data_IF_955988855523
#
_entry.id   IF_955988855523
#
_cell.length_a   1.000
_cell.length_b   1.000
_cell.length_c   1.000
_cell.angle_alpha   90.00
_cell.angle_beta   90.00
_cell.angle_gamma   90.00
#
_symmetry.space_group_name_H-M   'P 1'
#
loop_
_entity.id
_entity.type
_entity.pdbx_description
1 polymer ?
#
# COMPACT_ATOMS: atom_id res chain seq x y z
N UNK A 1 -42.88 -27.29 6.37
CA UNK A 1 -41.73 -26.65 6.93
C UNK A 1 -40.32 -26.15 5.95
N UNK A 2 -40.46 -25.62 4.99
CA UNK A 2 -39.60 -25.21 4.11
C UNK A 2 -39.47 -24.15 3.68
N UNK A 3 -38.55 -23.71 4.44
CA UNK A 3 -37.49 -22.06 4.62
C UNK A 3 -36.08 -22.28 4.75
N UNK A 4 -35.01 -22.53 4.08
CA UNK A 4 -33.54 -22.40 3.95
C UNK A 4 -33.09 -23.29 2.63
N UNK A 5 -33.35 -22.04 1.37
CA UNK A 5 -32.76 -22.20 0.15
C UNK A 5 -32.34 -21.06 -0.35
N UNK A 6 -32.56 -20.07 0.37
CA UNK A 6 -32.40 -18.38 -0.59
C UNK A 6 -30.85 -17.82 -0.16
N UNK A 7 -30.31 -17.85 0.68
CA UNK A 7 -29.58 -17.57 1.32
C UNK A 7 -27.89 -18.17 0.63
N UNK A 8 -28.04 -19.07 0.49
CA UNK A 8 -26.34 -19.62 -0.57
C UNK A 8 -26.55 -19.22 -1.76
N UNK A 9 -27.21 -18.37 -2.62
CA UNK A 9 -27.03 -18.23 -3.88
C UNK A 9 -26.42 -16.61 -3.78
N UNK A 10 -27.23 -15.58 -3.12
CA UNK A 10 -26.88 -14.77 -3.04
C UNK A 10 -25.90 -14.40 -2.63
N UNK A 11 -24.90 -15.22 -1.66
CA UNK A 11 -23.57 -14.63 -1.30
C UNK A 11 -22.47 -15.26 -2.34
N UNK A 12 -22.42 -16.17 -3.03
CA UNK A 12 -22.33 -16.68 -4.37
C UNK A 12 -22.31 -15.13 -5.46
N UNK A 13 -22.90 -14.85 -5.47
CA UNK A 13 -23.30 -14.03 -6.88
C UNK A 13 -22.46 -12.92 -6.56
N UNK A 14 -22.64 -12.12 -5.52
CA UNK A 14 -21.98 -11.19 -5.01
C UNK A 14 -20.12 -11.24 -5.00
N UNK A 15 -19.54 -12.50 -4.60
CA UNK A 15 -18.51 -13.19 -4.90
C UNK A 15 -17.71 -12.91 -6.14
N UNK A 16 -18.37 -13.36 -7.09
CA UNK A 16 -17.91 -13.36 -8.51
C UNK A 16 -18.27 -11.89 -8.77
N UNK A 17 -18.99 -11.00 -8.62
CA UNK A 17 -19.29 -10.04 -9.22
C UNK A 17 -17.90 -9.02 -8.74
N UNK A 18 -17.06 -8.95 -7.28
CA UNK A 18 -16.18 -8.02 -7.28
C UNK A 18 -15.28 -8.42 -7.86
N UNK A 19 -14.95 -10.06 -8.02
CA UNK A 19 -13.71 -10.36 -8.47
C UNK A 19 -13.92 -10.42 -10.17
N UNK A 20 -15.01 -10.12 -11.14
CA UNK A 20 -15.16 -9.80 -11.99
C UNK A 20 -15.25 -8.18 -12.33
N UNK A 21 -15.35 -7.40 -11.33
CA UNK A 21 -15.52 -6.17 -11.38
C UNK A 21 -13.49 -5.56 -11.48
N UNK A 22 -12.94 -6.35 -10.88
CA UNK A 22 -11.58 -5.74 -10.57
C UNK A 22 -11.28 -6.94 -12.00
N UNK A 23 -11.18 -7.66 -12.24
CA UNK A 23 -10.85 -8.09 -13.79
C UNK A 23 -11.22 -7.16 -14.96
N UNK A 24 -12.69 -6.50 -14.73
CA UNK A 24 -12.39 -5.46 -15.56
C UNK A 24 -12.52 -4.55 -15.78
N UNK A 25 -12.25 -3.72 -14.54
CA UNK A 25 -11.78 -1.97 -14.41
C UNK A 25 -10.40 -2.27 -15.28
N UNK A 26 -10.62 -0.96 -16.10
CA UNK A 26 -9.37 -0.19 -16.61
C UNK A 26 -9.17 1.19 -16.33
N UNK A 27 -7.96 1.32 -15.58
CA UNK A 27 -7.64 2.44 -14.77
C UNK A 27 -7.36 3.57 -15.73
N UNK A 28 -7.71 4.84 -15.52
CA UNK A 28 -7.97 6.20 -16.51
C UNK A 28 -6.33 6.47 -16.36
N UNK A 29 -5.51 6.30 -15.25
CA UNK A 29 -4.29 6.34 -14.48
C UNK A 29 -3.09 5.70 -15.03
N UNK A 30 -1.96 6.32 -15.08
CA UNK A 30 -1.19 5.89 -15.09
C UNK A 30 0.28 6.35 -14.52
N UNK A 31 2.02 5.88 -14.33
CA UNK A 31 2.64 6.61 -14.16
C UNK A 31 3.63 6.71 -15.00
N UNK A 32 4.42 7.59 -14.75
CA UNK A 32 5.74 7.90 -15.47
C UNK A 32 6.92 8.32 -14.93
N UNK A 33 7.52 6.95 -14.95
CA UNK A 33 9.15 6.85 -14.36
C UNK A 33 9.89 7.61 -15.28
N UNK A 34 11.30 8.14 -14.39
CA UNK A 34 11.94 8.72 -15.30
C UNK A 34 13.26 7.48 -14.82
N UNK A 35 13.42 6.69 -14.07
CA UNK A 35 14.08 5.50 -14.63
C UNK A 35 13.52 4.24 -14.87
N UNK A 36 14.62 3.19 -15.78
CA UNK A 36 13.63 2.28 -16.64
C UNK A 36 13.12 0.90 -15.48
N UNK A 37 11.74 0.68 -15.53
CA UNK A 37 11.13 0.01 -14.86
C UNK A 37 11.72 -1.41 -14.30
N UNK A 38 12.80 -2.05 -15.48
CA UNK A 38 13.72 -3.06 -15.40
C UNK A 38 14.79 -2.71 -13.82
N UNK A 39 15.37 -1.40 -13.83
CA UNK A 39 16.30 -0.92 -12.82
C UNK A 39 15.33 -0.46 -11.57
N UNK A 40 14.44 -0.19 -11.46
CA UNK A 40 13.36 -0.02 -10.50
C UNK A 40 13.02 -1.20 -9.73
N UNK A 41 12.58 -2.03 -10.36
CA UNK A 41 11.50 -3.83 -10.13
C UNK A 41 12.32 -4.97 -10.38
N UNK A 42 13.15 -5.11 -11.51
CA UNK A 42 13.80 -6.30 -12.40
C UNK A 42 14.18 -7.42 -10.66
N UNK A 43 15.05 -7.09 -9.88
CA UNK A 43 14.38 -7.86 -8.69
C UNK A 43 13.65 -8.20 -8.14
N UNK A 44 12.23 -7.72 -8.24
CA UNK A 44 10.73 -8.28 -7.63
C UNK A 44 10.03 -8.98 -9.03
N UNK A 45 10.87 -8.97 -10.40
CA UNK A 45 10.30 -9.54 -11.52
C UNK A 45 10.97 -11.38 -11.17
N UNK A 46 12.19 -11.16 -10.92
CA UNK A 46 12.99 -12.04 -11.13
C UNK A 46 13.72 -12.30 -9.77
N UNK A 47 14.01 -13.76 -9.06
CA UNK A 47 14.73 -14.18 -8.02
C UNK A 47 14.13 -14.09 -6.66
N UNK A 48 14.82 -14.50 -5.21
CA UNK A 48 14.17 -14.77 -4.36
C UNK A 48 13.34 -13.49 -3.79
N UNK A 49 13.29 -12.55 -4.52
CA UNK A 49 12.46 -11.11 -4.19
C UNK A 49 10.86 -11.34 -4.57
N UNK A 50 10.85 -11.90 -6.33
CA UNK A 50 10.11 -12.59 -6.72
C UNK A 50 9.30 -13.24 -5.79
N UNK A 51 9.33 -14.26 -5.34
CA UNK A 51 8.75 -15.48 -4.65
C UNK A 51 7.96 -14.97 -3.90
N UNK A 52 6.18 -15.16 -3.94
CA UNK A 52 5.27 -14.51 -3.13
C UNK A 52 5.22 -15.81 -1.61
N UNK A 53 5.70 -16.90 -2.20
CA UNK A 53 5.96 -17.95 -0.89
C UNK A 53 6.77 -17.67 -0.05
N UNK A 54 7.72 -16.76 0.15
CA UNK A 54 8.68 -16.12 0.78
C UNK A 54 8.62 -14.60 1.44
N UNK A 55 7.54 -14.51 1.25
CA UNK A 55 6.74 -13.13 1.87
C UNK A 55 6.81 -13.05 3.48
N UNK A 56 6.01 -13.78 4.11
CA UNK A 56 6.33 -14.15 5.26
C UNK A 56 7.46 -14.40 6.43
N UNK A 57 7.64 -14.39 7.24
CA UNK A 57 8.78 -14.97 8.15
C UNK A 57 8.83 -16.02 8.57
N UNK A 58 8.01 -17.00 8.33
CA UNK A 58 7.54 -18.37 8.17
C UNK A 58 7.87 -18.60 6.66
N UNK A 59 8.15 -20.33 6.69
CA UNK A 59 8.00 -20.87 5.48
C UNK A 59 6.73 -21.15 5.34
N UNK A 60 6.46 -21.12 3.97
CA UNK A 60 4.90 -21.01 2.82
C UNK A 60 4.21 -21.93 3.80
N UNK A 61 4.58 -23.26 3.92
CA UNK A 61 4.04 -24.96 4.50
C UNK A 61 3.38 -23.97 5.64
N UNK A 62 3.77 -23.31 6.48
CA UNK A 62 3.42 -22.96 7.93
C UNK A 62 2.43 -21.85 7.75
N UNK A 63 1.83 -21.35 6.20
CA UNK A 63 0.63 -20.24 6.07
C UNK A 63 -0.81 -20.65 6.79
N UNK A 64 -0.46 -22.25 5.93
CA UNK A 64 -2.17 -22.57 6.18
C UNK A 64 -2.17 -23.90 7.06
N UNK A 65 -1.33 -24.07 8.23
CA UNK A 65 -1.64 -24.92 9.14
C UNK A 65 -2.73 -24.58 9.93
N UNK A 66 -3.04 -25.34 10.26
CA UNK A 66 -4.69 -25.00 10.81
C UNK A 66 -4.07 -25.43 11.98
N UNK A 67 -3.21 -25.82 13.13
CA UNK A 67 -2.74 -25.56 14.72
C UNK A 67 -1.90 -24.48 14.82
N UNK A 68 -1.70 -23.84 13.60
CA UNK A 68 -1.44 -21.97 13.96
C UNK A 68 -2.54 -20.53 13.67
N UNK A 69 -3.61 -21.27 13.22
CA UNK A 69 -5.19 -20.43 13.15
C UNK A 69 -5.08 -19.26 14.37
N UNK A 70 -5.39 -20.56 15.52
CA UNK A 70 -5.31 -19.11 16.53
C UNK A 70 -4.38 -18.11 16.77
N UNK A 71 -3.28 -19.02 16.09
CA UNK A 71 -1.87 -17.75 15.94
C UNK A 71 -2.25 -16.55 14.91
N UNK A 72 -2.34 -16.87 13.78
CA UNK A 72 -2.51 -16.18 12.51
C UNK A 72 -4.02 -15.32 12.30
N UNK A 73 -5.05 -15.68 13.05
CA UNK A 73 -6.13 -15.45 13.20
C UNK A 73 -6.88 -15.05 11.76
N UNK A 74 -7.13 -13.95 11.30
CA UNK A 74 -7.28 -13.30 10.03
C UNK A 74 -6.67 -12.43 9.85
N UNK A 75 -5.58 -12.37 10.17
CA UNK A 75 -4.34 -11.37 9.95
C UNK A 75 -3.63 -12.47 8.72
N UNK A 76 -3.29 -13.31 9.40
CA UNK A 76 -2.27 -14.61 8.52
C UNK A 76 -0.97 -14.21 9.32
N UNK A 77 0.00 -15.01 8.68
CA UNK A 77 1.45 -14.88 8.81
C UNK A 77 2.15 -13.24 8.74
N UNK A 78 2.90 -13.00 9.96
CA UNK A 78 3.87 -12.18 9.60
C UNK A 78 4.74 -11.61 8.74
N UNK A 79 4.77 -10.51 7.96
CA UNK A 79 5.49 -10.20 6.74
C UNK A 79 6.92 -9.95 6.91
N UNK A 80 7.99 -11.19 5.99
CA UNK A 80 9.30 -11.09 6.46
C UNK A 80 9.66 -9.51 6.48
N UNK A 81 10.97 -9.18 6.84
CA UNK A 81 11.75 -7.97 7.18
C UNK A 81 12.54 -8.23 6.00
N UNK A 82 12.72 -7.79 4.95
CA UNK A 82 13.97 -7.86 3.93
C UNK A 82 15.12 -7.26 4.20
N UNK A 83 15.97 -7.86 3.74
CA UNK A 83 17.23 -6.92 3.17
C UNK A 83 17.16 -5.66 2.37
N UNK A 84 17.89 -4.91 2.15
CA UNK A 84 17.94 -4.05 0.94
C UNK A 84 18.06 -4.44 -0.03
N UNK A 85 17.80 -4.23 -1.05
CA UNK A 85 17.99 -4.56 -2.47
C UNK A 85 19.45 -3.96 -2.82
N UNK A 86 20.50 -5.03 -3.89
CA UNK A 86 21.81 -4.67 -4.28
C UNK A 86 21.70 -3.27 -5.00
N UNK A 87 22.82 -2.70 -4.46
CA UNK A 87 23.39 -1.58 -4.87
C UNK A 87 22.44 -0.51 -4.17
N UNK A 88 21.64 -0.75 -2.79
CA UNK A 88 20.65 0.50 -2.59
C UNK A 88 21.41 1.76 -2.02
N UNK A 89 22.50 1.32 -1.36
CA UNK A 89 23.17 2.51 -0.92
C UNK A 89 23.61 3.86 -1.67
N UNK A 90 23.81 2.99 -2.82
CA UNK A 90 24.40 4.14 -4.13
C UNK A 90 23.51 4.73 -4.79
N UNK A 91 22.00 4.51 -4.59
CA UNK A 91 20.84 5.02 -5.37
C UNK A 91 20.21 6.37 -4.90
N UNK A 92 20.00 7.12 -5.86
CA UNK A 92 19.37 8.67 -5.27
C UNK A 92 18.16 8.84 -4.41
N UNK A 93 18.17 9.64 -4.00
CA UNK A 93 16.68 9.76 -3.37
C UNK A 93 15.26 9.65 -4.41
N UNK A 94 15.47 9.98 -5.52
CA UNK A 94 14.37 9.77 -6.99
C UNK A 94 14.17 8.78 -7.03
N UNK A 95 15.40 7.53 -7.50
CA UNK A 95 15.08 6.40 -7.78
C UNK A 95 14.58 5.82 -6.74
N UNK A 96 14.93 6.05 -5.26
CA UNK A 96 13.73 5.18 -3.73
C UNK A 96 12.82 5.48 -4.11
N UNK A 97 11.93 6.90 -4.62
CA UNK A 97 10.96 7.27 -4.66
C UNK A 97 10.04 6.64 -5.43
N UNK A 98 10.19 6.73 -6.67
CA UNK A 98 9.79 5.96 -8.02
C UNK A 98 10.19 4.15 -7.88
N UNK A 99 10.77 4.06 -7.10
CA UNK A 99 10.63 2.25 -7.00
C UNK A 99 9.65 2.11 -5.84
N UNK A 100 9.56 3.10 -4.59
CA UNK A 100 8.40 2.61 -4.04
C UNK A 100 6.93 2.87 -4.73
N UNK A 101 6.98 3.57 -5.51
CA UNK A 101 5.86 3.25 -6.26
C UNK A 101 5.79 2.50 -7.39
N UNK A 102 6.75 2.06 -8.07
CA UNK A 102 6.78 0.49 -8.96
C UNK A 102 6.60 -0.62 -8.23
N UNK A 103 7.08 -0.78 -7.02
CA UNK A 103 6.76 -1.45 -5.85
C UNK A 103 5.41 -2.27 -5.51
N UNK A 104 4.74 -1.07 -5.17
CA UNK A 104 3.43 -1.08 -5.01
C UNK A 104 2.66 -1.27 -6.21
N UNK A 105 2.53 -0.90 -7.23
CA UNK A 105 1.69 -0.80 -8.71
C UNK A 105 1.89 -2.24 -8.95
N UNK A 106 2.74 -3.30 -8.42
CA UNK A 106 2.99 -5.02 -8.81
C UNK A 106 1.27 -5.59 -8.03
N UNK A 107 0.72 -5.04 -6.96
CA UNK A 107 -0.44 -4.95 -6.21
C UNK A 107 -1.32 -4.85 -6.37
N UNK A 108 -1.54 -3.86 -7.98
CA UNK A 108 -2.49 -3.53 -8.22
C UNK A 108 -3.66 -4.49 -8.77
N UNK A 109 -4.85 -4.49 -8.46
CA UNK A 109 -5.60 -5.08 -8.75
C UNK A 109 -6.10 -6.41 -7.12
N UNK A 110 -5.04 -5.99 -6.14
CA UNK A 110 -5.39 -6.95 -5.25
C UNK A 110 -6.61 -6.38 -4.57
N UNK A 111 -7.26 -7.04 -3.24
CA UNK A 111 -8.52 -6.76 -2.65
C UNK A 111 -7.58 -5.72 -1.37
N UNK A 112 -8.86 -4.92 -0.87
CA UNK A 112 -8.67 -4.68 0.91
C UNK A 112 -9.25 -6.19 1.33
N UNK A 113 -7.51 -6.45 2.46
CA UNK A 113 -8.25 -7.07 3.25
C UNK A 113 -7.04 -7.24 4.19
N UNK A 114 -7.78 -7.01 5.75
CA UNK A 114 -6.98 -7.09 7.20
C UNK A 114 -5.85 -8.15 7.00
N UNK A 115 -4.84 -8.32 5.94
CA UNK A 115 -3.53 -9.12 5.44
C UNK A 115 -2.46 -8.72 6.33
N UNK A 116 -1.40 -9.24 6.79
CA UNK A 116 -0.10 -8.88 6.94
C UNK A 116 0.64 -9.37 5.22
N UNK A 117 0.66 -9.95 4.67
CA UNK A 117 1.18 -10.61 3.19
C UNK A 117 0.33 -10.83 2.16
N UNK A 118 0.25 -9.91 1.23
CA UNK A 118 -0.23 -9.71 0.10
C UNK A 118 -1.07 -10.95 -0.54
N UNK A 119 0.17 -12.23 -0.90
CA UNK A 119 -0.31 -13.35 -1.13
C UNK A 119 -1.35 -14.20 -0.58
N UNK A 120 -1.16 -14.69 0.96
CA UNK A 120 -1.96 -15.05 1.45
C UNK A 120 -3.28 -14.98 1.13
N UNK A 121 -3.57 -16.27 0.91
CA UNK A 121 -5.48 -16.26 0.65
C UNK A 121 -5.96 -17.26 1.30
N UNK A 122 -6.44 -17.08 2.53
CA UNK A 122 -7.07 -18.16 3.48
C UNK A 122 -8.28 -19.09 3.14
N UNK A 123 -8.42 -20.24 3.29
CA UNK A 123 -9.03 -21.12 3.37
C UNK A 123 -10.15 -20.58 3.43
N UNK A 124 -11.85 -21.06 3.11
CA UNK A 124 -12.95 -20.91 3.48
C UNK A 124 -13.29 -20.94 4.61
N UNK A 125 -12.60 -22.10 5.62
CA UNK A 125 -13.31 -22.01 6.53
C UNK A 125 -12.29 -21.70 7.97
N UNK A 126 -11.01 -20.89 7.49
CA UNK A 126 -10.43 -19.94 8.61
C UNK A 126 -11.15 -18.76 8.82
N UNK A 127 -10.45 -18.18 10.45
CA UNK A 127 -10.78 -17.28 11.03
C UNK A 127 -11.33 -15.96 10.06
N UNK A 128 -12.46 -15.55 10.03
CA UNK A 128 -12.90 -13.96 9.49
C UNK A 128 -12.72 -13.21 10.07
N UNK A 129 -11.94 -11.69 9.65
CA UNK A 129 -12.31 -10.91 10.24
C UNK A 129 -14.31 -10.25 10.00
N UNK A 130 -15.03 -9.74 11.07
CA UNK A 130 -15.96 -9.62 10.99
C UNK A 130 -16.27 -8.19 10.36
N UNK A 131 -14.97 -7.54 10.52
CA UNK A 131 -15.45 -6.10 9.90
C UNK A 131 -14.99 -5.70 8.29
N UNK A 132 -14.47 -7.13 7.79
CA UNK A 132 -14.42 -7.07 6.37
C UNK A 132 -15.50 -7.50 5.60
N UNK A 133 -15.51 -6.47 4.79
CA UNK A 133 -17.08 -6.76 3.71
C UNK A 133 -16.88 -7.07 2.49
N UNK A 134 -15.86 -7.43 2.14
CA UNK A 134 -15.27 -8.20 0.91
C UNK A 134 -14.74 -9.82 1.36
N UNK A 135 -15.48 -10.72 0.03
CA UNK A 135 -14.67 -12.03 0.20
C UNK A 135 -13.48 -12.07 0.82
N UNK A 136 -13.23 -13.05 1.42
CA UNK A 136 -11.07 -13.80 1.73
C UNK A 136 -11.01 -13.47 0.17
N UNK A 137 -9.75 -13.24 0.14
CA UNK A 137 -8.70 -13.26 -1.12
C UNK A 137 -7.66 -12.20 -1.06
N UNK A 138 -6.42 -12.80 -2.13
CA UNK A 138 -4.98 -12.09 -1.93
C UNK A 138 -5.39 -10.49 -2.02
N UNK A 139 -4.81 -9.87 -0.77
CA UNK A 139 -5.23 -8.51 -0.50
C UNK A 139 -4.00 -7.77 1.07
N UNK A 140 -4.01 -6.70 1.00
CA UNK A 140 -3.84 -5.93 2.07
C UNK A 140 -4.46 -4.67 2.42
N UNK A 141 -4.58 -4.22 3.67
CA UNK A 141 -5.63 -3.10 4.67
C UNK A 141 -4.32 -2.19 4.02
N UNK A 142 -4.86 -1.05 3.97
CA UNK A 142 -3.81 0.34 3.96
C UNK A 142 -2.83 0.67 4.47
N UNK A 143 -2.69 0.47 5.59
CA UNK A 143 -1.38 0.27 6.84
C UNK A 143 -0.13 -0.91 6.58
N UNK A 144 -0.78 -1.85 6.17
CA UNK A 144 0.05 -3.25 5.98
C UNK A 144 0.19 -2.89 4.28
N UNK A 145 -0.36 -2.57 3.46
CA UNK A 145 -0.12 -2.13 2.54
C UNK A 145 1.23 -1.66 2.23
N UNK A 146 1.25 0.11 2.70
CA UNK A 146 1.91 0.78 2.78
C UNK A 146 3.68 0.39 3.71
N UNK A 147 3.57 -0.39 4.78
CA UNK A 147 4.55 -1.14 5.61
C UNK A 147 4.72 -2.49 4.45
N UNK A 148 4.06 -3.09 3.71
CA UNK A 148 4.54 -4.24 2.61
C UNK A 148 5.53 -3.55 1.57
N UNK A 149 4.66 -2.46 1.19
CA UNK A 149 5.68 -1.74 0.03
C UNK A 149 6.40 -1.52 0.33
N UNK A 150 7.09 -0.69 1.42
CA UNK A 150 8.53 0.10 1.47
C UNK A 150 9.30 -0.93 2.24
N UNK A 151 9.06 -2.31 2.45
CA UNK A 151 9.86 -3.26 3.40
C UNK A 151 10.41 -3.86 2.00
N UNK A 152 9.21 -4.57 0.81
CA UNK A 152 9.75 -4.98 -0.33
C UNK A 152 10.44 -4.00 -1.12
N UNK A 153 10.30 -2.90 -1.06
CA UNK A 153 11.05 -1.82 -1.92
C UNK A 153 12.06 -2.00 -1.56
N UNK A 154 12.74 -1.49 0.00
CA UNK A 154 13.73 -0.79 0.33
C UNK A 154 14.41 -1.71 1.60
N UNK A 155 13.64 -2.61 2.60
CA UNK A 155 13.78 -2.94 3.22
C UNK A 155 13.44 -2.24 4.60
N UNK A 156 12.99 -1.18 4.38
CA UNK A 156 11.94 -0.69 5.65
C UNK A 156 10.65 -1.11 6.03
N UNK A 157 10.83 -1.35 7.42
CA UNK A 157 9.74 -2.07 7.86
C UNK A 157 8.68 -1.05 8.89
N UNK A 158 7.65 -0.53 8.58
CA UNK A 158 7.04 0.33 9.32
C UNK A 158 6.12 -0.84 9.88
N UNK A 159 5.29 -0.54 11.38
CA UNK A 159 4.40 -0.99 11.96
C UNK A 159 3.21 -1.18 10.79
N UNK A 160 2.02 -2.16 10.95
CA UNK A 160 0.64 -2.31 9.90
C UNK A 160 0.02 -1.54 10.85
N UNK A 161 0.02 -1.11 12.09
CA UNK A 161 -0.88 -1.02 13.18
C UNK A 161 -1.17 0.81 12.78
N UNK A 162 -2.18 1.51 11.82
CA UNK A 162 -2.26 2.37 11.85
C UNK A 162 -2.19 3.59 12.57
N UNK A 163 -2.71 3.22 13.47
CA UNK A 163 -2.53 4.48 14.82
C UNK A 163 -1.01 4.47 15.39
N UNK A 164 -0.27 3.33 15.31
CA UNK A 164 1.05 3.45 15.78
C UNK A 164 2.02 4.17 14.59
N UNK A 165 1.70 3.77 13.53
CA UNK A 165 2.10 3.94 12.15
C UNK A 165 2.27 5.78 11.78
N UNK A 166 1.43 5.82 11.77
CA UNK A 166 1.29 7.49 12.06
C UNK A 166 1.54 8.51 13.15
N UNK A 167 2.50 7.78 14.27
CA UNK A 167 2.74 8.39 15.03
C UNK A 167 5.17 8.30 14.81
N UNK A 168 5.06 7.42 13.67
CA UNK A 168 6.37 7.20 14.42
C UNK A 168 7.51 8.10 13.72
N UNK A 169 8.55 8.64 14.39
CA UNK A 169 9.56 9.07 14.26
C UNK A 169 10.74 8.34 13.94
N UNK A 170 10.73 7.23 13.94
CA UNK A 170 11.90 6.53 13.33
C UNK A 170 11.17 4.96 12.69
N UNK A 171 11.80 4.13 11.73
CA UNK A 171 10.87 3.12 11.76
C UNK A 171 12.40 2.14 11.16
N UNK A 172 12.04 0.56 11.48
CA UNK A 172 12.97 -0.22 11.11
C UNK A 172 13.57 -0.36 9.53
N UNK A 173 15.44 0.26 9.62
CA UNK A 173 15.84 0.38 8.37
C UNK A 173 16.01 -1.35 7.44
N UNK A 174 16.66 -0.97 6.51
CA UNK A 174 17.07 -1.84 6.16
C UNK A 174 18.63 -2.14 6.73
N UNK A 175 18.69 -3.85 7.22
CA UNK A 175 19.13 -4.50 7.58
C UNK A 175 18.78 -4.32 9.17
N UNK A 176 19.13 -5.69 9.62
CA UNK A 176 19.09 -6.10 11.45
C UNK A 176 19.50 -4.90 12.50
N UNK A 177 18.79 -4.48 13.52
CA UNK A 177 18.75 -3.28 14.55
C UNK A 177 18.92 -2.00 13.91
N UNK A 178 18.70 -1.62 12.81
CA UNK A 178 18.96 -0.37 11.96
C UNK A 178 18.15 0.25 12.53
N UNK A 179 17.28 1.75 12.60
CA UNK A 179 16.53 2.74 12.23
C UNK A 179 16.81 3.44 11.81
N UNK A 180 15.95 3.97 10.58
CA UNK A 180 15.84 5.18 9.86
C UNK A 180 15.07 6.35 10.34
N UNK A 181 15.31 7.63 10.44
CA UNK A 181 14.39 8.92 10.86
C UNK A 181 13.20 9.22 9.99
N UNK A 182 12.10 9.60 10.60
CA UNK A 182 11.21 9.52 9.69
C UNK A 182 10.79 11.18 9.73
N UNK A 183 10.38 12.09 8.89
CA UNK A 183 10.19 13.69 9.22
C UNK A 183 8.49 13.52 8.82
N UNK A 184 8.00 14.03 9.93
CA UNK A 184 6.60 14.47 9.68
C UNK A 184 6.57 15.47 8.93
N UNK A 185 5.54 15.52 7.95
CA UNK A 185 5.56 16.97 7.12
C UNK A 185 4.01 17.48 7.57
N UNK A 186 3.61 19.05 7.92
CA UNK A 186 2.47 19.09 8.06
C UNK A 186 1.99 19.79 6.98
N UNK A 187 1.00 19.34 6.20
CA UNK A 187 -0.05 19.53 5.34
C UNK A 187 -0.41 21.68 4.82
N UNK A 188 -0.51 21.74 3.57
CA UNK A 188 -0.74 23.18 3.32
C UNK A 188 -2.44 22.92 3.48
N UNK A 189 -2.87 23.77 3.49
CA UNK A 189 -4.78 24.59 3.84
C UNK A 189 -5.35 23.97 2.62
N UNK A 190 -4.36 24.65 1.25
CA UNK A 190 -4.69 24.79 -0.20
C UNK A 190 -4.29 23.49 -1.30
N UNK A 191 -5.38 22.83 -1.65
CA UNK A 191 -5.02 21.59 -2.28
C UNK A 191 -4.21 21.76 -3.36
N UNK A 192 -4.09 22.76 -4.21
CA UNK A 192 -2.95 23.42 -5.03
C UNK A 192 -1.56 23.42 -4.75
N UNK A 193 -1.36 23.67 -3.15
CA UNK A 193 0.04 23.52 -2.53
C UNK A 193 0.80 21.81 -2.21
N UNK A 194 -0.37 20.97 -1.97
CA UNK A 194 0.31 19.61 -1.72
C UNK A 194 1.54 19.46 -2.64
N UNK A 195 1.35 19.89 -3.53
CA UNK A 195 2.18 18.75 -4.82
C UNK A 195 3.43 20.05 -4.95
N UNK A 196 3.98 20.91 -3.83
CA UNK A 196 4.75 21.61 -3.21
C UNK A 196 5.25 21.13 -2.61
N UNK A 197 4.50 20.78 -1.23
CA UNK A 197 5.29 20.39 -0.03
C UNK A 197 5.12 18.79 0.12
N UNK A 198 4.39 18.00 -0.73
CA UNK A 198 4.46 16.28 -0.80
C UNK A 198 5.30 15.78 -1.72
N UNK A 199 6.22 14.90 -1.69
CA UNK A 199 7.08 14.26 -2.92
C UNK A 199 6.66 12.96 -2.61
N UNK A 200 6.99 12.53 -4.35
CA UNK A 200 6.74 10.86 -4.19
C UNK A 200 7.14 10.22 -3.42
N UNK A 201 5.97 8.99 -3.36
CA UNK A 201 6.42 8.27 -1.59
C UNK A 201 6.25 8.57 -0.44
N UNK A 202 5.88 9.74 -0.11
CA UNK A 202 5.34 10.44 1.15
C UNK A 202 4.28 9.64 1.81
N UNK A 203 4.21 9.56 3.08
CA UNK A 203 2.96 8.39 3.59
C UNK A 203 1.69 9.24 3.83
N UNK A 204 0.90 9.82 3.58
CA UNK A 204 0.15 10.35 3.68
C UNK A 204 -1.39 10.19 4.54
N UNK A 205 -1.35 10.10 5.40
CA UNK A 205 -2.64 10.15 6.78
C UNK A 205 -3.69 10.55 6.41
N UNK A 206 -4.92 10.18 6.49
CA UNK A 206 -6.41 10.53 6.64
C UNK A 206 -6.97 10.07 7.95
N UNK A 207 -8.00 11.18 8.12
CA UNK A 207 -8.38 11.22 9.32
C UNK A 207 -9.95 10.07 8.79
N UNK A 208 -10.52 9.38 9.85
CA UNK A 208 -12.07 9.09 9.73
C UNK A 208 -12.81 10.14 10.04
N UNK A 209 -14.12 10.55 9.97
CA UNK A 209 -15.17 11.42 10.33
C UNK A 209 -14.96 11.46 11.92
N UNK A 210 -14.74 10.74 12.59
CA UNK A 210 -14.55 10.63 13.93
C UNK A 210 -13.21 11.59 14.51
N UNK A 211 -12.04 11.81 13.66
CA UNK A 211 -11.26 12.40 13.58
C UNK A 211 -9.97 12.09 13.95
N UNK A 212 -9.99 10.68 14.28
CA UNK A 212 -8.35 9.90 14.24
C UNK A 212 -8.46 9.19 13.19
N UNK A 213 -6.94 9.06 12.92
CA UNK A 213 -6.25 8.84 11.81
C UNK A 213 -6.60 7.13 11.30
N UNK A 214 -7.59 7.00 10.43
CA UNK A 214 -7.74 5.71 9.97
C UNK A 214 -7.15 5.06 8.88
N UNK A 215 -6.38 5.96 8.02
CA UNK A 215 -6.20 5.47 6.61
C UNK A 215 -4.76 6.17 6.46
N UNK A 216 -4.14 5.68 5.48
CA UNK A 216 -2.86 5.93 4.78
C UNK A 216 -2.65 5.66 3.73
N UNK A 217 -1.85 6.87 2.52
CA UNK A 217 -1.91 6.05 1.41
C UNK A 217 -0.65 6.79 0.79
N UNK A 218 -0.07 6.31 -0.13
CA UNK A 218 1.26 6.83 -0.61
C UNK A 218 1.28 7.65 -1.74
N UNK A 219 1.76 8.59 -1.50
CA UNK A 219 1.61 9.79 -2.55
C UNK A 219 2.37 9.53 -3.88
N UNK A 220 1.66 9.53 -4.86
CA UNK A 220 2.66 9.73 -6.16
C UNK A 220 2.69 10.95 -6.39
N UNK A 221 1.96 11.77 -6.87
CA UNK A 221 2.58 13.33 -6.90
C UNK A 221 2.61 13.40 -8.61
N UNK A 222 3.99 14.28 -8.61
CA UNK A 222 3.95 14.46 -9.97
C UNK A 222 4.12 13.56 -11.04
N UNK A 223 4.52 12.10 -10.75
CA UNK A 223 4.80 11.05 -11.59
C UNK A 223 3.61 10.63 -11.66
N UNK A 224 2.65 11.04 -10.92
CA UNK A 224 1.48 10.32 -11.96
C UNK A 224 0.45 11.06 -12.81
N UNK A 225 -0.23 10.38 -13.56
CA UNK A 225 -0.69 10.80 -14.65
C UNK A 225 -1.89 10.68 -14.64
N UNK A 226 -2.73 11.65 -14.94
CA UNK A 226 -4.30 11.40 -14.67
C UNK A 226 -4.90 12.56 -15.75
N UNK A 227 -6.05 12.14 -16.49
CA UNK A 227 -6.93 12.81 -17.84
C UNK A 227 -7.40 14.43 -16.79
N UNK A 228 -7.39 14.37 -15.87
CA UNK A 228 -8.10 15.94 -14.90
C UNK A 228 -6.61 16.68 -14.61
N UNK A 229 -5.60 16.11 -14.53
CA UNK A 229 -4.25 16.94 -14.00
C UNK A 229 -4.52 16.80 -12.61
N UNK A 230 -5.10 16.15 -11.87
CA UNK A 230 -5.24 15.93 -10.50
C UNK A 230 -3.69 14.96 -9.87
N UNK A 231 -3.44 14.87 -8.90
CA UNK A 231 -1.92 14.24 -8.14
C UNK A 231 -3.22 13.23 -7.95
N UNK A 232 -2.06 12.11 -7.77
CA UNK A 232 -2.41 10.69 -7.89
C UNK A 232 -2.21 10.47 -6.41
N UNK A 233 -2.47 9.40 -5.51
CA UNK A 233 -2.14 8.67 -4.56
C UNK A 233 -2.44 7.20 -5.04
N UNK A 234 -1.76 6.04 -4.33
CA UNK A 234 -1.47 5.07 -4.35
C UNK A 234 -1.72 4.27 -2.96
N UNK A 235 -3.08 3.82 -2.65
CA UNK A 235 -3.48 2.80 -1.67
C UNK A 235 -4.66 1.62 -1.99
N UNK A 236 -4.52 0.83 -0.43
CA UNK A 236 -5.14 -0.24 -0.73
C UNK A 236 -6.83 0.48 0.30
N UNK A 237 -8.11 0.35 -0.01
CA UNK A 237 -9.02 1.17 0.83
C UNK A 237 -10.45 0.22 0.03
N UNK A 238 -11.44 -0.29 0.30
CA UNK A 238 -12.61 -0.42 0.08
C UNK A 238 -13.39 0.62 -0.93
N UNK A 239 -14.26 0.22 -1.28
CA UNK A 239 -15.45 0.74 -3.04
C UNK A 239 -15.64 2.18 -2.53
N UNK A 240 -16.32 2.95 -3.52
CA UNK A 240 -16.80 3.88 -3.71
C UNK A 240 -16.19 5.21 -4.39
N UNK A 241 -15.11 4.81 -4.43
CA UNK A 241 -14.33 6.28 -5.55
C UNK A 241 -14.68 6.41 -6.85
N UNK A 242 -15.45 7.25 -7.76
CA UNK A 242 -15.03 6.86 -8.95
C UNK A 242 -13.85 7.97 -9.67
N UNK A 243 -13.40 6.99 -10.87
CA UNK A 243 -12.29 7.40 -11.62
C UNK A 243 -12.73 8.87 -12.43
N UNK A 244 -11.87 9.21 -13.74
CA UNK A 244 -12.22 9.81 -14.76
C UNK A 244 -13.30 9.84 -15.68
N UNK A 245 -13.67 9.21 -15.57
CA UNK A 245 -14.51 8.34 -16.91
C UNK A 245 -16.08 8.23 -15.82
N UNK A 246 -16.27 8.26 -14.85
CA UNK A 246 -17.00 7.93 -13.56
C UNK A 246 -17.54 6.55 -13.16
N UNK A 247 -16.48 5.80 -13.86
CA UNK A 247 -16.38 4.16 -13.24
C UNK A 247 -16.09 4.19 -12.09
N UNK A 248 -16.64 3.24 -11.70
CA UNK A 248 -16.47 3.01 -9.92
C UNK A 248 -14.53 2.06 -9.65
N UNK A 249 -14.05 2.70 -9.17
CA UNK A 249 -12.75 2.08 -8.93
C UNK A 249 -13.26 0.92 -7.96
N UNK A 250 -12.63 -0.14 -8.11
CA UNK A 250 -12.78 -1.29 -7.23
C UNK A 250 -12.19 -1.38 -5.97
N UNK A 251 -12.55 -2.18 -4.75
CA UNK A 251 -11.93 -2.31 -3.84
C UNK A 251 -10.78 -2.67 -3.41
N UNK A 252 -9.60 -2.32 -2.83
CA UNK A 252 -8.17 -2.81 -2.78
C UNK A 252 -7.15 -2.25 -3.57
N UNK A 253 -5.86 -2.52 -3.89
CA UNK A 253 -4.82 -1.41 -4.42
C UNK A 253 -4.89 -0.89 -5.97
N UNK A 254 -5.25 0.41 -6.14
CA UNK A 254 -5.49 0.86 -7.37
C UNK A 254 -4.69 2.44 -6.91
N UNK A 255 -4.32 3.41 -8.41
CA UNK A 255 -4.24 4.43 -8.29
C UNK A 255 -5.57 5.04 -8.29
N UNK A 256 -5.74 6.32 -7.16
CA UNK A 256 -6.77 7.26 -6.98
C UNK A 256 -6.49 8.31 -7.12
N UNK A 257 -7.29 9.29 -7.60
CA UNK A 257 -7.03 10.85 -7.50
C UNK A 257 -7.69 11.39 -6.56
N UNK A 258 -6.47 12.13 -6.01
CA UNK A 258 -6.53 13.45 -5.17
C UNK A 258 -6.93 14.59 -5.27
N UNK A 259 -8.54 14.05 -5.49
CA UNK A 259 -9.59 15.74 -5.46
C UNK A 259 -9.87 16.32 -4.40
N UNK A 260 -9.98 17.67 -4.31
CA UNK A 260 -10.70 18.44 -3.37
C UNK A 260 -11.97 18.10 -2.58
N UNK A 261 -12.41 17.20 -3.77
CA UNK A 261 -14.06 17.07 -3.44
C UNK A 261 -13.85 15.60 -2.56
N UNK A 262 -12.94 14.61 -2.55
CA UNK A 262 -12.18 13.51 -1.63
C UNK A 262 -12.58 13.74 -0.50
N UNK A 263 -12.83 12.10 0.57
CA UNK A 263 -12.46 12.09 1.59
C UNK A 263 -11.01 12.64 1.73
N UNK A 264 -10.24 11.88 1.24
CA UNK A 264 -8.44 12.18 1.07
C UNK A 264 -8.00 13.22 1.39
N UNK A 265 -8.71 14.37 0.67
CA UNK A 265 -8.14 15.90 0.91
C UNK A 265 -8.81 16.16 1.78
N UNK A 266 -9.96 16.36 2.07
CA UNK A 266 -11.39 16.94 3.27
C UNK A 266 -11.17 16.36 4.57
N UNK A 267 -10.07 15.11 4.93
CA UNK A 267 -9.55 14.13 5.85
C UNK A 267 -8.72 14.57 6.34
N UNK A 268 -7.16 15.00 5.17
CA UNK A 268 -5.67 14.84 5.44
C UNK A 268 -5.13 15.33 6.63
N UNK A 269 -4.71 14.53 7.46
CA UNK A 269 -4.04 14.93 8.69
C UNK A 269 -2.64 15.52 8.14
N UNK A 270 -1.85 14.60 7.63
CA UNK A 270 -0.42 14.73 7.76
C UNK A 270 0.33 13.36 7.10
N UNK A 271 1.56 13.80 6.93
CA UNK A 271 2.56 13.28 6.02
C UNK A 271 3.50 12.71 6.44
N UNK A 272 3.99 11.42 6.36
CA UNK A 272 5.29 11.17 6.83
C UNK A 272 6.73 11.05 6.01
N UNK A 273 7.31 11.61 5.63
CA UNK A 273 8.64 11.67 4.74
C UNK A 273 9.66 10.56 5.02
N UNK A 274 9.81 9.72 4.74
CA UNK A 274 10.58 8.22 5.10
C UNK A 274 11.95 8.47 4.26
N UNK A 275 12.04 8.82 2.78
CA UNK A 275 12.90 9.11 1.73
C UNK A 275 13.26 10.55 2.58
N UNK A 276 14.80 10.89 2.25
CA UNK A 276 15.11 12.22 2.59
C UNK A 276 15.23 13.33 1.50
N UNK A 277 14.77 14.15 1.51
CA UNK A 277 14.93 15.42 0.41
C UNK A 277 16.67 15.25 0.16
N UNK A 278 17.15 14.92 -0.54
CA UNK A 278 18.35 14.38 -1.45
C UNK A 278 19.07 15.03 -0.50
N UNK A 279 21.10 14.63 0.03
CA UNK A 279 21.72 15.70 -0.20
C UNK A 279 22.27 16.09 -1.29
N UNK A 280 21.78 17.35 -1.01
CA UNK A 280 22.42 18.57 -1.95
C UNK A 280 23.19 18.57 -1.94
N UNK A 281 24.52 17.68 -3.22
CA UNK A 281 25.77 17.69 -3.47
C UNK A 281 26.48 18.72 -3.24
N UNK A 282 25.86 20.36 -2.82
CA UNK A 282 26.35 20.87 -2.74
C UNK A 282 26.79 21.81 -1.31
N UNK A 283 27.35 20.80 -0.39
CA UNK A 283 27.77 21.00 0.92
C UNK A 283 29.20 20.58 0.64
N UNK A 284 29.71 21.84 -0.25
CA UNK A 284 30.98 21.74 -0.57
C UNK A 284 32.12 21.50 0.48
N UNK A 285 32.86 20.98 0.65
CA UNK A 285 34.18 20.76 0.97
C UNK A 285 34.92 22.26 1.09
N UNK A 286 34.11 22.48 2.64
CA UNK A 286 35.42 23.46 3.43
C UNK A 286 35.56 22.82 4.83
N UNK A 287 36.81 22.21 4.83
CA UNK A 287 37.59 21.77 5.96
C UNK A 287 39.12 21.68 5.20
#
# INVERSE_FOLDING_TARGET
MLRSLSFVFLAASLLHAQEADRQNYKSPYSVKFSFPEEELVGDLAKGPRSESKNQAEVPYAEWYDASKQGRWGYWGPSAKHYDPPAGFASKSADWLRERVIATGLKFTSYSYQHHHVPDWEPPADWPKDAEQKTPAAKGLDCSNFTAFVYNLAMGIKPTGAIGDQAELTTMPGPGKGRNIPVKRIELPADHADYEKTLMTGDLLYVKSSRGNVSHVVIWVGKIGQAPESVPLILDSTGTGLKDSNGVLIPDGIYLRPFRPTTWYFRQASHALRIIPDGQDKDKKATR
#
